data_IF_460580769489
#
_entry.id   IF_460580769489
#
_cell.length_a   1.000
_cell.length_b   1.000
_cell.length_c   1.000
_cell.angle_alpha   90.00
_cell.angle_beta   90.00
_cell.angle_gamma   90.00
#
_symmetry.space_group_name_H-M   'P 1'
#
loop_
_entity.id
_entity.type
_entity.pdbx_description
1 polymer ?
#
# COMPACT_ATOMS: atom_id res chain seq x y z
N UNK A 1 -8.24 23.53 9.04
CA UNK A 1 -8.89 22.53 8.04
C UNK A 1 -8.59 21.22 8.20
N UNK A 2 -9.91 20.73 6.97
CA UNK A 2 -10.67 19.38 7.39
C UNK A 2 -9.72 18.25 6.75
N UNK A 3 -9.67 17.57 7.41
CA UNK A 3 -8.81 16.40 6.71
C UNK A 3 -9.46 15.65 5.80
N UNK A 4 -10.53 15.68 4.71
CA UNK A 4 -10.94 15.72 3.74
C UNK A 4 -10.51 16.28 2.60
N UNK A 5 -9.95 17.63 3.03
CA UNK A 5 -9.80 18.41 1.93
C UNK A 5 -8.42 18.09 0.99
N UNK A 6 -8.70 17.59 -0.28
CA UNK A 6 -7.65 17.31 -1.51
C UNK A 6 -7.17 15.68 -1.53
N UNK A 7 -8.35 14.87 -0.42
CA UNK A 7 -8.46 12.95 -1.03
C UNK A 7 -9.45 13.07 -1.70
N UNK A 8 -10.51 13.93 -2.08
CA UNK A 8 -11.51 13.41 -3.27
C UNK A 8 -11.76 14.72 -4.26
N UNK A 9 -11.07 14.27 -5.61
CA UNK A 9 -11.40 15.07 -6.99
C UNK A 9 -13.11 14.97 -7.18
N UNK A 10 -14.16 15.76 -6.84
CA UNK A 10 -15.60 15.66 -7.13
C UNK A 10 -15.20 15.86 -8.54
N UNK A 11 -14.75 16.88 -8.96
CA UNK A 11 -14.35 17.86 -10.26
C UNK A 11 -14.69 16.56 -11.43
N UNK A 12 -12.96 15.43 -11.19
CA UNK A 12 -12.80 14.52 -11.83
C UNK A 12 -13.57 13.23 -12.46
N UNK A 13 -14.57 12.86 -10.64
CA UNK A 13 -15.39 12.27 -10.71
C UNK A 13 -16.69 12.78 -11.58
N UNK A 14 -17.08 13.87 -11.21
CA UNK A 14 -18.22 14.49 -12.45
C UNK A 14 -17.74 14.94 -13.64
N UNK A 15 -16.48 14.27 -14.12
CA UNK A 15 -15.91 15.09 -15.38
C UNK A 15 -15.85 13.58 -16.12
N UNK A 16 -15.66 12.55 -14.95
CA UNK A 16 -15.66 10.96 -16.25
C UNK A 16 -17.06 10.28 -16.42
N UNK A 17 -18.14 11.41 -15.62
CA UNK A 17 -19.53 10.74 -15.63
C UNK A 17 -20.43 12.00 -16.17
N UNK A 18 -19.47 12.85 -17.58
CA UNK A 18 -19.95 13.89 -17.53
C UNK A 18 -21.51 14.38 -18.39
N UNK A 19 -21.77 12.98 -18.78
CA UNK A 19 -23.10 12.56 -20.08
C UNK A 19 -24.15 13.14 -19.37
N UNK A 20 -24.07 11.95 -18.48
CA UNK A 20 -25.00 11.48 -17.13
C UNK A 20 -25.23 12.74 -16.29
N UNK A 21 -24.06 13.52 -15.99
CA UNK A 21 -24.11 14.61 -15.01
C UNK A 21 -25.16 15.73 -16.07
N UNK A 22 -25.03 15.81 -17.31
CA UNK A 22 -25.48 16.86 -18.14
C UNK A 22 -26.77 16.62 -18.26
N UNK A 23 -27.38 15.62 -18.33
CA UNK A 23 -28.23 15.04 -18.39
C UNK A 23 -29.66 15.08 -17.19
N UNK A 24 -28.88 14.94 -16.04
CA UNK A 24 -29.48 14.85 -14.95
C UNK A 24 -29.63 16.61 -14.50
N UNK A 25 -29.22 17.32 -15.04
CA UNK A 25 -28.76 18.36 -14.60
C UNK A 25 -29.98 19.13 -15.64
N UNK A 26 -30.00 18.59 -16.66
CA UNK A 26 -30.95 19.16 -18.18
C UNK A 26 -32.58 19.36 -17.14
N UNK A 27 -32.85 18.17 -16.42
CA UNK A 27 -33.93 18.03 -15.46
C UNK A 27 -34.74 19.18 -15.10
N UNK A 28 -35.31 20.03 -15.63
CA UNK A 28 -35.97 21.21 -14.71
C UNK A 28 -37.04 21.04 -13.74
N UNK A 29 -37.80 19.44 -13.96
CA UNK A 29 -38.94 19.23 -13.26
C UNK A 29 -38.69 18.30 -12.17
N UNK A 30 -37.67 17.46 -12.04
CA UNK A 30 -37.55 16.68 -11.45
C UNK A 30 -35.96 16.60 -10.60
N UNK A 31 -35.95 17.37 -9.77
CA UNK A 31 -33.84 17.15 -8.80
C UNK A 31 -33.37 16.18 -8.59
N UNK A 32 -34.62 14.96 -8.59
CA UNK A 32 -33.88 13.99 -7.68
C UNK A 32 -33.60 12.72 -8.47
N UNK A 33 -33.32 12.96 -10.09
CA UNK A 33 -31.81 11.87 -10.37
C UNK A 33 -30.49 13.14 -10.29
N UNK A 34 -30.76 14.05 -10.42
CA UNK A 34 -29.28 15.01 -10.01
C UNK A 34 -29.08 14.43 -8.63
N UNK A 35 -30.12 14.30 -7.99
CA UNK A 35 -29.44 14.49 -6.12
C UNK A 35 -29.10 12.71 -5.81
N UNK A 36 -29.63 11.83 -6.73
CA UNK A 36 -29.14 10.53 -6.73
C UNK A 36 -27.95 10.87 -6.83
N UNK A 37 -27.66 10.96 -8.42
CA UNK A 37 -26.17 10.65 -8.92
C UNK A 37 -25.22 11.46 -8.07
N UNK A 38 -25.52 12.42 -7.58
CA UNK A 38 -24.64 13.29 -6.52
C UNK A 38 -24.01 12.56 -5.71
N UNK A 39 -25.61 12.06 -4.67
CA UNK A 39 -25.16 11.31 -3.67
C UNK A 39 -24.38 9.97 -3.49
N UNK A 40 -24.69 9.64 -4.63
CA UNK A 40 -23.71 7.94 -5.44
C UNK A 40 -22.37 8.45 -5.50
N UNK A 41 -21.86 9.94 -6.33
CA UNK A 41 -20.74 10.10 -6.90
C UNK A 41 -20.02 10.31 -5.16
N UNK A 42 -20.18 11.21 -4.25
CA UNK A 42 -19.71 11.35 -2.93
C UNK A 42 -19.65 10.28 -2.22
N UNK A 43 -20.91 8.73 -2.35
CA UNK A 43 -20.38 7.69 -1.39
C UNK A 43 -19.31 6.65 -2.06
N UNK A 44 -19.29 6.73 -3.79
CA UNK A 44 -18.38 6.43 -3.86
C UNK A 44 -17.03 6.41 -3.93
N UNK A 45 -16.55 8.30 -3.85
CA UNK A 45 -15.58 8.97 -3.60
C UNK A 45 -15.03 8.55 -1.66
N UNK A 46 -16.10 9.07 -1.36
CA UNK A 46 -16.36 8.04 -0.04
C UNK A 46 -15.46 6.94 0.29
N UNK A 47 -15.81 5.91 -0.65
CA UNK A 47 -15.71 4.47 -0.15
C UNK A 47 -13.93 4.36 -0.75
N UNK A 48 -13.63 5.47 -1.61
CA UNK A 48 -11.98 5.12 -1.94
C UNK A 48 -11.21 5.96 -1.13
N UNK A 49 -11.73 7.32 -0.86
CA UNK A 49 -11.46 7.55 0.05
C UNK A 49 -10.88 6.51 1.05
N UNK A 50 -11.71 5.98 2.12
CA UNK A 50 -11.78 4.97 3.27
C UNK A 50 -11.18 3.95 2.59
N UNK A 51 -10.76 2.98 1.20
CA UNK A 51 -9.80 2.54 0.87
C UNK A 51 -8.99 2.46 1.24
N UNK A 52 -8.20 3.68 0.77
CA UNK A 52 -6.96 4.48 0.38
C UNK A 52 -6.47 4.72 2.07
N UNK A 53 -7.46 5.26 3.24
CA UNK A 53 -7.04 5.23 4.47
C UNK A 53 -6.91 3.97 5.77
N UNK A 54 -7.65 2.70 5.08
CA UNK A 54 -7.66 1.70 5.38
C UNK A 54 -6.35 0.93 5.35
N UNK A 55 -6.43 0.66 3.99
CA UNK A 55 -5.00 -0.20 3.23
C UNK A 55 -3.40 0.47 4.19
N UNK A 56 -2.87 -0.26 4.68
CA UNK A 56 -1.73 -0.21 5.59
C UNK A 56 -1.21 0.94 4.41
N UNK A 57 -0.84 2.01 5.00
CA UNK A 57 0.28 2.43 4.30
C UNK A 57 1.55 2.14 4.85
N UNK A 58 2.07 1.27 3.81
CA UNK A 58 3.74 1.00 4.46
C UNK A 58 4.17 2.44 4.16
N UNK A 59 4.10 3.31 5.54
CA UNK A 59 5.02 4.16 5.52
C UNK A 59 6.46 3.99 5.19
N UNK A 60 6.58 4.75 4.21
CA UNK A 60 8.31 4.90 3.91
C UNK A 60 9.19 4.71 5.22
N UNK A 61 9.65 3.35 5.25
CA UNK A 61 10.00 2.85 6.88
C UNK A 61 11.47 3.30 6.07
N UNK A 62 12.22 4.80 6.10
CA UNK A 62 13.34 4.87 6.15
C UNK A 62 14.43 3.88 6.56
N UNK A 63 14.31 2.88 5.72
CA UNK A 63 15.14 1.60 6.16
C UNK A 63 16.51 2.45 5.92
N UNK A 64 17.26 1.62 6.81
CA UNK A 64 19.08 2.04 6.53
C UNK A 64 19.30 0.72 5.10
N UNK A 65 19.98 1.46 4.23
CA UNK A 65 20.30 1.04 2.92
C UNK A 65 20.42 -0.93 2.81
N UNK A 66 21.39 -1.01 4.10
CA UNK A 66 21.49 -2.91 3.71
C UNK A 66 20.18 -3.59 3.89
N UNK A 67 19.32 -2.82 4.75
CA UNK A 67 17.80 -3.36 5.14
C UNK A 67 17.35 -3.47 3.88
N UNK A 68 17.12 -1.89 3.51
CA UNK A 68 15.95 -1.82 2.24
C UNK A 68 16.75 -2.86 1.02
N UNK A 69 18.21 -3.29 0.78
CA UNK A 69 18.64 -3.95 0.00
C UNK A 69 18.45 -5.28 0.44
N UNK A 70 18.58 -5.89 1.50
CA UNK A 70 17.63 -7.33 1.70
C UNK A 70 16.48 -7.57 1.63
N UNK A 71 15.74 -6.28 1.75
CA UNK A 71 13.86 -6.80 1.43
C UNK A 71 13.90 -6.38 -0.38
N UNK A 72 14.59 -5.87 -0.75
CA UNK A 72 14.31 -6.01 -2.05
C UNK A 72 15.21 -7.52 -3.00
N UNK A 73 15.98 -7.69 -2.37
CA UNK A 73 16.36 -9.45 -2.56
C UNK A 73 15.00 -10.57 -2.50
N UNK A 74 14.39 -10.05 -1.18
CA UNK A 74 13.74 -11.09 -0.90
C UNK A 74 11.93 -10.70 -1.96
N UNK A 75 11.44 -9.49 -2.44
CA UNK A 75 10.61 -8.99 -3.04
C UNK A 75 11.00 -10.08 -4.80
N UNK A 76 12.72 -9.68 -4.97
CA UNK A 76 12.68 -10.16 -6.24
C UNK A 76 13.28 -11.91 -6.37
N UNK A 77 13.59 -12.41 -5.06
CA UNK A 77 13.41 -13.59 -4.66
C UNK A 77 12.78 -14.59 -3.78
N UNK A 78 11.75 -14.56 -3.20
CA UNK A 78 10.61 -14.87 -2.43
C UNK A 78 11.06 -16.15 -1.86
N UNK A 79 11.33 -16.17 -0.53
CA UNK A 79 11.63 -17.82 0.04
C UNK A 79 13.07 -17.71 0.43
N UNK A 80 14.14 -16.75 0.20
CA UNK A 80 15.55 -17.28 0.21
C UNK A 80 15.98 -17.47 1.36
N UNK A 81 16.71 -18.04 2.17
CA UNK A 81 17.72 -18.47 3.11
C UNK A 81 18.90 -17.40 3.59
N UNK A 82 19.09 -17.59 4.52
CA UNK A 82 20.28 -16.73 5.45
C UNK A 82 21.30 -16.71 5.17
N UNK A 83 21.77 -18.33 3.87
CA UNK A 83 22.90 -18.21 3.03
C UNK A 83 22.85 -17.71 1.72
N UNK A 84 22.00 -17.53 1.39
CA UNK A 84 21.27 -17.14 0.10
C UNK A 84 21.18 -15.50 0.28
N UNK A 85 20.83 -15.02 1.45
CA UNK A 85 21.21 -13.11 1.62
C UNK A 85 22.49 -12.95 2.27
N UNK A 86 23.17 -13.63 2.96
CA UNK A 86 24.63 -13.49 3.39
C UNK A 86 25.63 -13.42 2.34
N UNK A 87 25.51 -14.40 1.25
CA UNK A 87 26.21 -14.43 0.11
C UNK A 87 26.58 -13.11 -0.80
N UNK A 88 25.52 -12.31 -0.17
CA UNK A 88 25.51 -10.87 -1.09
C UNK A 88 26.06 -9.67 -0.27
N UNK A 89 26.07 -10.20 0.87
CA UNK A 89 27.22 -9.12 1.78
C UNK A 89 28.00 -9.57 2.77
N UNK A 90 29.45 -10.36 1.83
CA UNK A 90 30.20 -10.72 2.15
C UNK A 90 30.95 -10.02 3.38
N UNK A 91 31.44 -8.74 3.32
CA UNK A 91 32.29 -7.67 4.15
C UNK A 91 30.98 -7.54 5.57
N UNK A 92 29.62 -8.07 5.73
CA UNK A 92 29.07 -8.00 6.94
C UNK A 92 29.34 -9.14 7.99
N UNK A 93 29.25 -8.77 9.04
CA UNK A 93 29.67 -10.16 10.23
C UNK A 93 28.25 -10.59 9.96
N UNK A 94 28.05 -11.84 10.07
CA UNK A 94 26.24 -12.88 10.15
C UNK A 94 26.02 -12.14 11.15
N UNK A 95 26.27 -12.18 12.67
CA UNK A 95 25.67 -11.42 13.33
C UNK A 95 24.77 -10.51 12.85
N UNK A 96 25.63 -9.49 12.03
CA UNK A 96 24.55 -8.10 11.86
C UNK A 96 23.41 -7.98 10.84
N UNK A 97 23.61 -9.37 10.47
CA UNK A 97 22.79 -10.05 9.04
C UNK A 97 21.38 -9.90 9.84
N UNK A 98 21.75 -11.11 10.86
CA UNK A 98 20.76 -11.74 11.81
C UNK A 98 19.98 -10.59 12.52
N UNK A 99 20.68 -9.81 13.43
CA UNK A 99 20.33 -7.91 13.32
C UNK A 99 19.21 -7.32 12.79
N UNK A 100 19.41 -7.09 11.29
CA UNK A 100 18.88 -6.27 10.20
C UNK A 100 17.62 -7.71 9.92
N UNK A 101 18.13 -8.83 9.74
CA UNK A 101 16.41 -9.85 9.47
C UNK A 101 15.45 -9.56 10.78
N UNK A 102 16.37 -9.58 11.77
CA UNK A 102 15.37 -9.70 12.90
C UNK A 102 14.48 -8.16 12.81
N UNK A 103 15.07 -6.92 12.75
CA UNK A 103 14.87 -5.29 12.53
C UNK A 103 13.56 -5.78 11.83
N UNK A 104 13.74 -5.93 10.82
CA UNK A 104 12.79 -6.16 9.12
C UNK A 104 11.77 -6.74 9.74
N UNK A 105 11.58 -8.16 10.63
CA UNK A 105 10.31 -9.15 11.13
C UNK A 105 9.89 -8.15 11.80
N UNK A 106 10.35 -7.20 12.67
CA UNK A 106 9.83 -6.44 13.82
C UNK A 106 9.01 -5.46 13.28
N UNK A 107 9.77 -4.83 12.05
CA UNK A 107 8.50 -4.22 11.50
C UNK A 107 7.41 -4.70 10.54
N UNK A 108 7.52 -6.11 10.36
CA UNK A 108 6.31 -6.54 9.90
C UNK A 108 6.55 -6.85 8.29
N UNK A 109 8.01 -6.45 7.84
CA UNK A 109 8.12 -6.54 6.29
C UNK A 109 8.59 -7.80 6.00
N UNK A 110 8.72 -8.35 6.68
CA UNK A 110 9.48 -10.33 6.09
C UNK A 110 8.73 -10.88 7.29
N UNK A 111 8.40 -11.96 6.79
CA UNK A 111 8.46 -13.15 7.93
C UNK A 111 9.05 -14.08 7.50
N UNK A 112 9.76 -15.19 8.77
CA UNK A 112 10.70 -15.96 8.90
C UNK A 112 10.09 -17.61 8.75
N UNK A 113 9.52 -18.44 7.48
CA UNK A 113 9.18 -19.25 7.34
C UNK A 113 9.79 -20.73 7.43
N UNK A 114 9.34 -21.61 8.73
CA UNK A 114 10.07 -22.56 9.14
C UNK A 114 10.98 -22.36 10.44
N UNK A 115 11.17 -23.12 11.23
CA UNK A 115 11.95 -23.07 12.61
C UNK A 115 12.93 -23.79 12.67
N UNK A 116 13.61 -24.52 11.69
CA UNK A 116 14.81 -25.16 11.49
C UNK A 116 15.64 -24.79 10.98
N UNK A 117 17.04 -25.66 10.81
CA UNK A 117 18.77 -24.89 9.98
C UNK A 117 17.82 -24.69 8.22
N UNK A 118 16.86 -24.66 8.03
CA UNK A 118 16.63 -24.99 6.34
C UNK A 118 15.16 -23.57 5.98
N UNK A 119 15.12 -22.53 7.59
CA UNK A 119 14.42 -21.89 6.90
C UNK A 119 14.76 -20.46 6.36
N UNK A 120 13.80 -20.19 5.55
CA UNK A 120 13.83 -19.18 4.79
C UNK A 120 12.51 -18.34 5.15
N UNK A 121 13.44 -16.95 4.45
CA UNK A 121 12.35 -15.73 4.74
C UNK A 121 11.59 -15.00 3.08
N UNK A 122 10.66 -14.50 3.55
CA UNK A 122 9.70 -13.97 2.57
C UNK A 122 8.97 -12.49 3.32
N UNK A 123 8.90 -11.59 2.05
CA UNK A 123 7.97 -10.63 2.38
C UNK A 123 6.79 -10.27 2.76
N UNK A 124 6.26 -10.01 3.59
CA UNK A 124 4.81 -9.66 4.38
C UNK A 124 3.88 -9.06 3.47
N UNK A 125 3.60 -9.72 2.84
CA UNK A 125 2.44 -9.28 1.87
C UNK A 125 1.07 -8.49 3.06
#
# INVERSE_FOLDING_TARGET
MSPLHGLVSIEEAINNNRDEYYQDLNETKNSQPLTEFLLNLYLEQGKKVFTKLTQPQIEETILPLRRQEILNILKDRPYASFDFIKRRFLSVNPKTLHYDLKKLQEQNLIVKVGVTRGAVYQVKL
#
